data_IF_384632539460
#
_entry.id   IF_384632539460
#
_cell.length_a   1.000
_cell.length_b   1.000
_cell.length_c   1.000
_cell.angle_alpha   90.00
_cell.angle_beta   90.00
_cell.angle_gamma   90.00
#
_symmetry.space_group_name_H-M   'P 1'
#
loop_
_entity.id
_entity.type
_entity.pdbx_description
1 polymer ?
#
# COMPACT_ATOMS: atom_id res chain seq x y z
N UNK A 1 -7.11 21.15 9.88
CA UNK A 1 -7.59 19.59 9.67
C UNK A 1 -7.08 18.96 7.97
N UNK A 2 -7.70 20.14 7.06
CA UNK A 2 -7.14 19.52 5.99
C UNK A 2 -5.59 20.22 5.41
N UNK A 3 -5.06 20.87 5.83
CA UNK A 3 -3.78 21.35 5.77
C UNK A 3 -2.70 20.27 5.77
N UNK A 4 -3.35 19.14 7.16
CA UNK A 4 -2.41 18.25 8.03
C UNK A 4 -2.23 17.19 6.27
N UNK A 5 -3.40 16.96 5.45
CA UNK A 5 -3.98 16.30 4.72
C UNK A 5 -3.15 16.43 3.32
N UNK A 6 -3.14 17.48 2.67
CA UNK A 6 -2.39 18.17 2.12
C UNK A 6 -0.76 18.24 2.07
N UNK A 7 0.32 18.40 3.34
CA UNK A 7 1.38 18.40 3.73
C UNK A 7 1.88 17.11 4.11
N UNK A 8 1.02 16.02 3.89
CA UNK A 8 1.62 14.42 4.34
C UNK A 8 1.99 13.97 3.58
N UNK A 9 1.93 13.98 1.88
CA UNK A 9 2.36 13.36 1.06
C UNK A 9 1.35 13.06 0.11
N UNK A 10 1.11 13.93 -1.13
CA UNK A 10 0.40 13.38 -2.00
C UNK A 10 0.79 12.43 -3.09
N UNK A 11 -0.46 11.75 -3.58
CA UNK A 11 0.08 10.65 -4.51
C UNK A 11 -0.27 11.33 -5.82
N UNK A 12 1.07 11.81 -6.64
CA UNK A 12 1.22 11.83 -7.97
C UNK A 12 0.86 11.30 -8.83
N UNK A 13 0.68 10.06 -8.48
CA UNK A 13 0.42 9.07 -9.93
C UNK A 13 1.55 8.56 -11.09
N UNK A 14 2.93 8.58 -10.36
CA UNK A 14 3.57 8.76 -11.25
C UNK A 14 4.17 7.35 -12.22
N UNK A 15 4.34 7.19 -13.02
CA UNK A 15 4.60 5.61 -13.63
C UNK A 15 5.79 5.12 -12.42
N UNK A 16 5.54 3.66 -11.44
CA UNK A 16 6.75 3.32 -10.60
C UNK A 16 6.29 3.82 -8.77
N UNK A 17 5.39 4.94 -9.07
CA UNK A 17 4.72 5.25 -7.57
C UNK A 17 4.21 4.34 -7.36
N UNK A 18 4.37 3.94 -5.48
CA UNK A 18 4.08 2.79 -4.89
C UNK A 18 2.81 3.02 -4.31
N UNK A 19 1.76 3.01 -5.02
CA UNK A 19 0.48 2.87 -5.08
C UNK A 19 -0.06 2.09 -3.61
N UNK A 20 0.61 1.00 -3.28
CA UNK A 20 0.37 0.18 -2.00
C UNK A 20 0.87 0.99 -0.51
N UNK A 21 2.00 1.61 -0.88
CA UNK A 21 2.57 1.85 0.04
C UNK A 21 1.96 3.49 0.28
N UNK A 22 1.27 3.63 -1.06
CA UNK A 22 0.55 5.42 -0.53
C UNK A 22 -0.61 5.17 0.40
N UNK A 23 -1.73 4.13 -0.13
CA UNK A 23 -2.85 3.66 0.63
C UNK A 23 -2.41 3.30 2.21
N UNK A 24 -1.17 2.91 2.67
CA UNK A 24 -0.40 2.36 4.07
C UNK A 24 -0.73 3.65 4.69
N UNK A 25 0.17 4.91 3.80
CA UNK A 25 0.50 6.09 4.48
C UNK A 25 -0.94 6.74 4.69
N UNK A 26 -1.78 6.27 4.09
CA UNK A 26 -3.11 7.34 4.17
C UNK A 26 -4.04 6.63 5.23
N UNK A 27 -3.79 5.47 5.62
CA UNK A 27 -3.95 4.86 6.53
C UNK A 27 -3.63 5.31 7.93
N UNK A 28 -2.44 5.46 8.02
CA UNK A 28 -1.94 6.18 8.80
C UNK A 28 -2.41 7.54 9.57
N UNK A 29 -2.39 7.86 8.29
CA UNK A 29 -2.57 9.91 8.24
C UNK A 29 -4.56 9.84 9.06
N UNK A 30 -5.20 8.77 8.46
CA UNK A 30 -6.49 8.58 8.54
C UNK A 30 -6.67 8.23 10.39
N UNK A 31 -5.80 7.35 10.60
CA UNK A 31 -5.50 6.54 12.22
C UNK A 31 -6.04 8.04 13.04
N UNK A 32 -5.12 9.20 12.87
CA UNK A 32 -4.92 9.98 13.42
C UNK A 32 -6.10 11.27 13.42
N UNK A 33 -7.26 10.86 12.70
CA UNK A 33 -8.70 11.46 12.78
C UNK A 33 -9.53 10.77 13.11
N UNK A 34 -10.01 11.42 14.44
CA UNK A 34 -11.57 10.67 15.36
C UNK A 34 -12.57 11.64 15.26
N UNK A 35 -13.51 11.60 14.68
CA UNK A 35 -14.67 12.63 13.56
C UNK A 35 -16.06 11.79 14.53
N UNK A 36 -16.96 12.22 15.15
CA UNK A 36 -17.77 11.16 16.11
C UNK A 36 -19.11 11.14 15.23
N UNK A 37 -18.97 12.63 14.63
CA UNK A 37 -20.38 12.62 13.63
C UNK A 37 -20.36 12.02 12.79
N UNK A 38 -19.35 11.40 11.85
CA UNK A 38 -19.14 10.35 10.37
C UNK A 38 -18.73 8.93 10.76
N UNK A 39 -19.55 7.85 9.71
CA UNK A 39 -19.06 6.77 9.71
C UNK A 39 -17.41 6.53 9.40
N UNK A 40 -16.46 5.79 9.43
CA UNK A 40 -14.93 5.52 8.87
C UNK A 40 -15.13 5.59 7.39
N UNK A 41 -16.31 5.03 7.23
CA UNK A 41 -16.74 5.29 5.40
C UNK A 41 -16.46 6.12 5.33
N UNK A 42 -17.44 7.18 5.53
CA UNK A 42 -17.84 8.33 4.71
C UNK A 42 -16.40 9.40 5.13
N UNK A 43 -15.52 8.79 6.10
CA UNK A 43 -14.44 9.86 6.47
C UNK A 43 -13.49 9.80 5.40
N UNK A 44 -13.69 8.59 5.05
CA UNK A 44 -12.57 7.90 4.17
C UNK A 44 -12.19 8.62 2.95
N UNK A 45 -13.70 8.14 2.34
CA UNK A 45 -14.30 8.60 1.11
C UNK A 45 -14.45 10.22 1.20
N UNK A 46 -14.64 10.83 2.13
CA UNK A 46 -14.48 12.13 2.07
C UNK A 46 -12.73 12.77 2.10
N UNK A 47 -12.01 12.17 2.77
CA UNK A 47 -10.93 12.50 2.67
C UNK A 47 -9.97 11.86 1.74
N UNK A 48 -10.05 11.03 0.74
CA UNK A 48 -9.37 10.32 -0.06
C UNK A 48 -8.75 11.53 -1.36
N UNK A 49 -9.94 12.22 -1.88
CA UNK A 49 -9.95 13.00 -2.83
C UNK A 49 -8.59 14.23 -2.76
N UNK A 50 -8.44 14.31 -1.55
CA UNK A 50 -7.48 15.52 -0.66
C UNK A 50 -6.16 15.37 -1.05
N UNK A 51 -5.76 13.84 -1.02
CA UNK A 51 -5.01 13.27 -0.84
C UNK A 51 -4.18 12.87 -2.69
N UNK A 52 -4.66 13.15 -2.91
CA UNK A 52 -4.50 12.93 -4.71
C UNK A 52 -3.76 13.93 -4.94
N UNK A 53 -3.20 14.23 -6.14
CA UNK A 53 -2.83 15.18 -7.40
C UNK A 53 -2.66 15.03 -8.77
N UNK A 54 -3.06 15.92 -9.13
CA UNK A 54 -2.93 16.13 -11.21
C UNK A 54 -4.10 14.81 -11.66
N UNK A 55 -3.31 14.38 -12.50
CA UNK A 55 -4.25 14.01 -13.34
C UNK A 55 -5.68 12.94 -12.98
N UNK A 56 -5.35 12.68 -11.38
CA UNK A 56 -6.47 11.73 -10.62
C UNK A 56 -7.73 12.86 -10.25
N UNK A 57 -7.68 14.49 -10.53
CA UNK A 57 -8.74 14.83 -10.19
C UNK A 57 -9.99 14.36 -11.43
N UNK A 58 -9.41 14.46 -12.41
CA UNK A 58 -10.24 13.82 -13.86
C UNK A 58 -10.36 12.27 -13.41
N UNK A 59 -9.79 11.54 -12.57
CA UNK A 59 -9.90 10.10 -12.53
C UNK A 59 -11.32 9.65 -11.58
N UNK A 60 -10.91 10.80 -10.69
CA UNK A 60 -12.12 10.56 -9.11
C UNK A 60 -13.10 11.41 -9.50
N UNK A 61 -13.46 12.72 -10.47
CA UNK A 61 -14.68 13.11 -10.68
C UNK A 61 -15.29 11.98 -11.88
N UNK A 62 -14.74 11.09 -12.68
CA UNK A 62 -15.46 10.26 -13.66
C UNK A 62 -15.75 9.02 -12.76
N UNK A 63 -15.50 8.79 -11.62
CA UNK A 63 -15.44 7.83 -10.58
C UNK A 63 -16.57 7.90 -9.80
N UNK A 64 -16.98 9.53 -9.56
CA UNK A 64 -17.95 10.31 -8.72
C UNK A 64 -19.09 10.10 -9.76
N UNK A 65 -19.54 10.28 -10.62
CA UNK A 65 -20.30 9.90 -11.73
C UNK A 65 -20.93 8.35 -11.80
N UNK A 66 -20.19 7.67 -10.79
CA UNK A 66 -20.72 5.80 -10.51
C UNK A 66 -20.48 5.42 -8.93
N UNK A 67 -21.85 6.14 -8.68
CA UNK A 67 -22.27 5.87 -6.89
C UNK A 67 -21.34 4.97 -6.43
N UNK A 68 -20.28 5.28 -6.38
CA UNK A 68 -18.84 5.02 -4.96
C UNK A 68 -19.64 5.13 -3.80
N UNK A 69 -20.00 4.11 -2.86
CA UNK A 69 -20.78 4.41 -1.61
C UNK A 69 -19.58 3.82 -0.29
N UNK A 70 -18.99 3.34 -0.58
CA UNK A 70 -17.89 2.20 -0.13
C UNK A 70 -16.50 2.62 -0.48
N UNK A 71 -16.12 2.77 1.00
CA UNK A 71 -14.21 2.50 0.73
C UNK A 71 -13.48 0.78 -0.29
N UNK A 72 -14.26 0.13 0.32
CA UNK A 72 -13.31 -1.08 -0.33
C UNK A 72 -13.89 -0.99 -1.83
N UNK A 73 -14.81 -0.66 -2.33
CA UNK A 73 -15.25 -0.34 -3.99
C UNK A 73 -14.21 0.20 -4.73
N UNK A 74 -13.86 1.82 -3.65
CA UNK A 74 -12.83 3.08 -3.69
C UNK A 74 -11.55 1.94 -4.14
N UNK A 75 -10.82 1.52 -3.52
CA UNK A 75 -9.52 1.01 -3.33
C UNK A 75 -9.55 -0.25 -4.16
N UNK A 76 -10.42 -1.14 -4.23
CA UNK A 76 -10.43 -1.90 -5.55
C UNK A 76 -10.47 -1.48 -6.90
N UNK A 77 -10.93 -0.13 -7.36
CA UNK A 77 -10.82 0.23 -8.50
C UNK A 77 -9.52 1.27 -8.62
N UNK A 78 -9.13 1.71 -7.53
CA UNK A 78 -7.78 2.54 -7.41
C UNK A 78 -6.67 1.34 -7.65
N UNK A 79 -6.81 0.12 -6.85
CA UNK A 79 -5.52 -0.36 -7.09
C UNK A 79 -5.50 -1.48 -8.30
N UNK A 80 -6.57 -1.82 -8.89
CA UNK A 80 -6.23 -2.11 -10.21
C UNK A 80 -6.31 -1.14 -11.22
N UNK A 81 -6.32 0.37 -10.95
CA UNK A 81 -6.05 0.99 -12.00
C UNK A 81 -4.15 1.58 -11.58
N UNK A 82 -3.55 1.66 -10.56
CA UNK A 82 -2.64 2.44 -10.13
C UNK A 82 -1.55 1.16 -10.17
N UNK A 83 -2.33 -0.20 -9.89
CA UNK A 83 -1.43 -1.41 -9.17
C UNK A 83 -1.42 -2.34 -9.82
N UNK A 84 -0.76 -2.66 -11.16
CA UNK A 84 -1.16 -3.56 -11.85
C UNK A 84 -1.04 -4.78 -11.22
N UNK A 85 -1.55 -6.02 -12.07
CA UNK A 85 -2.00 -7.10 -11.57
C UNK A 85 -0.15 -7.85 -11.42
N UNK A 86 0.50 -7.74 -12.65
CA UNK A 86 2.40 -7.96 -12.95
C UNK A 86 2.78 -7.06 -11.27
N UNK A 87 2.49 -6.14 -11.11
CA UNK A 87 3.66 -5.63 -10.15
C UNK A 87 2.92 -6.26 -8.81
N UNK A 88 2.16 -6.95 -8.87
CA UNK A 88 1.84 -7.74 -7.45
C UNK A 88 2.51 -9.14 -7.56
N UNK A 89 2.27 -9.49 -8.78
CA UNK A 89 2.71 -11.02 -9.10
C UNK A 89 4.83 -11.00 -8.90
N UNK A 90 5.53 -9.61 -9.40
CA UNK A 90 6.59 -9.60 -9.27
C UNK A 90 7.20 -9.38 -7.84
N UNK A 91 6.02 -8.74 -6.89
CA UNK A 91 6.61 -8.82 -5.36
C UNK A 91 6.28 -9.78 -4.70
N UNK A 92 5.18 -10.65 -5.30
CA UNK A 92 4.93 -12.12 -4.48
C UNK A 92 6.21 -12.66 -4.86
N UNK A 93 6.60 -12.90 -5.99
CA UNK A 93 7.96 -13.45 -6.51
C UNK A 93 9.29 -12.98 -5.75
N UNK A 94 9.78 -12.14 -5.90
CA UNK A 94 10.82 -11.37 -4.90
C UNK A 94 10.50 -11.77 -3.25
N UNK A 95 9.54 -11.56 -2.86
CA UNK A 95 9.24 -12.21 -1.80
C UNK A 95 9.21 -13.91 -1.33
N UNK A 96 8.96 -14.34 -2.21
CA UNK A 96 9.24 -15.96 -2.37
C UNK A 96 10.40 -16.57 -2.48
N UNK A 97 11.20 -15.75 -3.41
CA UNK A 97 12.83 -16.09 -3.66
C UNK A 97 13.41 -14.98 -3.54
N UNK A 98 13.52 -15.02 -1.87
CA UNK A 98 14.36 -14.39 -0.76
C UNK A 98 15.91 -14.59 -0.70
N UNK A 99 16.87 -14.23 -1.04
CA UNK A 99 18.04 -14.72 -0.66
C UNK A 99 19.00 -13.29 0.08
N UNK A 100 19.68 -13.78 0.63
CA UNK A 100 20.19 -12.98 1.41
C UNK A 100 21.85 -12.33 0.76
N UNK A 101 21.64 -10.62 0.37
CA UNK A 101 22.66 -10.21 -0.01
C UNK A 101 23.54 -9.29 1.17
N UNK A 102 22.65 -8.79 2.24
CA UNK A 102 23.02 -8.59 3.25
C UNK A 102 24.45 -8.32 3.73
N UNK A 103 24.99 -8.36 4.36
CA UNK A 103 26.24 -8.30 5.49
C UNK A 103 25.68 -9.19 6.59
N UNK A 104 24.38 -8.64 7.29
CA UNK A 104 24.28 -9.01 8.89
C UNK A 104 22.86 -9.66 8.35
N UNK A 105 22.32 -10.52 9.38
CA UNK A 105 21.00 -10.98 9.42
C UNK A 105 19.91 -10.56 10.08
N UNK A 106 20.66 -9.23 10.74
CA UNK A 106 19.59 -7.88 10.82
C UNK A 106 19.16 -7.17 9.99
N UNK A 107 19.64 -6.86 8.97
CA UNK A 107 19.68 -6.14 7.54
C UNK A 107 18.91 -6.64 6.38
N UNK A 108 19.32 -8.04 6.43
CA UNK A 108 18.13 -9.21 5.42
C UNK A 108 17.22 -9.46 6.49
N UNK A 109 16.51 -10.06 7.78
CA UNK A 109 15.75 -9.58 8.10
C UNK A 109 14.60 -8.15 7.58
N UNK A 110 15.56 -7.24 7.93
CA UNK A 110 14.52 -5.52 7.49
C UNK A 110 14.11 -5.36 6.21
N UNK A 111 15.09 -6.36 5.36
CA UNK A 111 14.46 -6.25 3.43
C UNK A 111 13.71 -7.24 3.27
N UNK A 112 13.37 -8.14 4.16
CA UNK A 112 12.55 -9.41 4.31
C UNK A 112 11.26 -9.05 4.78
N UNK A 113 11.24 -8.28 5.66
CA UNK A 113 9.86 -7.10 6.40
C UNK A 113 9.58 -6.11 5.41
N UNK A 114 10.30 -5.29 4.69
CA UNK A 114 9.64 -4.75 3.29
C UNK A 114 8.74 -5.46 2.50
N UNK A 115 9.55 -6.47 2.19
CA UNK A 115 9.21 -7.26 0.91
C UNK A 115 7.44 -8.14 1.30
N UNK A 116 7.41 -8.58 2.62
CA UNK A 116 6.49 -8.61 3.23
C UNK A 116 5.10 -7.94 3.06
N UNK A 117 5.86 -6.63 3.47
CA UNK A 117 4.83 -5.20 3.66
C UNK A 117 4.45 -5.04 2.20
N UNK A 118 5.45 -5.41 1.20
CA UNK A 118 4.62 -4.54 -0.27
C UNK A 118 3.58 -4.95 -0.74
N UNK A 119 3.21 -6.33 -0.28
CA UNK A 119 1.89 -6.79 -0.87
C UNK A 119 0.66 -6.19 -0.22
N UNK A 120 -0.52 -6.28 -1.02
CA UNK A 120 -1.70 -5.88 -0.28
C UNK A 120 -2.46 -7.46 0.21
N UNK A 121 -2.24 -8.37 -0.29
CA UNK A 121 -2.69 -9.62 0.44
C UNK A 121 -1.54 -10.33 0.72
N UNK A 122 -1.92 -10.59 1.99
CA UNK A 122 -0.85 -11.48 2.76
C UNK A 122 -1.91 -13.01 3.06
N UNK A 123 -2.13 -13.58 1.88
CA UNK A 123 -2.77 -14.52 2.49
C UNK A 123 -1.77 -15.90 2.54
N UNK A 124 -0.13 -15.78 3.05
CA UNK A 124 0.49 -16.63 3.39
C UNK A 124 0.90 -16.75 4.96
N UNK A 125 0.63 -17.87 5.36
CA UNK A 125 0.81 -18.30 6.68
C UNK A 125 2.21 -17.69 7.16
N UNK A 126 2.47 -17.43 7.69
CA UNK A 126 3.78 -16.44 9.13
C UNK A 126 5.16 -17.74 9.45
N UNK A 127 4.12 -18.71 9.37
CA UNK A 127 5.68 -20.13 9.31
C UNK A 127 6.49 -20.38 7.37
N UNK A 128 5.64 -20.10 6.50
CA UNK A 128 6.01 -20.31 5.21
C UNK A 128 6.54 -19.07 5.54
N UNK A 129 6.50 -17.76 5.71
CA UNK A 129 7.24 -16.53 5.58
C UNK A 129 8.58 -17.13 6.16
N UNK A 130 8.27 -17.11 7.10
CA UNK A 130 9.48 -17.78 8.35
C UNK A 130 10.44 -18.75 7.64
N UNK A 131 10.02 -20.07 6.67
CA UNK A 131 10.76 -20.82 6.47
C UNK A 131 11.53 -20.19 4.82
N UNK A 132 10.96 -19.56 3.98
CA UNK A 132 11.60 -18.64 3.04
C UNK A 132 12.59 -17.80 3.63
N UNK A 133 12.06 -17.13 4.50
CA UNK A 133 13.47 -16.40 5.21
C UNK A 133 14.91 -17.69 5.17
N UNK A 134 14.97 -18.35 6.22
CA UNK A 134 15.48 -19.04 6.79
C UNK A 134 16.14 -19.63 5.61
N UNK A 135 15.63 -20.27 4.14
CA UNK A 135 16.14 -20.67 3.34
C UNK A 135 16.88 -19.70 2.57
N UNK A 136 17.02 -18.41 2.31
CA UNK A 136 17.13 -17.99 2.31
C UNK A 136 18.71 -16.82 2.76
N UNK A 137 18.61 -17.67 3.60
CA UNK A 137 19.85 -17.14 4.40
C UNK A 137 21.36 -17.71 3.60
N UNK A 138 22.03 -17.21 3.78
CA UNK A 138 23.69 -17.60 3.52
C UNK A 138 24.30 -18.25 5.03
N UNK A 139 24.89 -19.61 3.98
CA UNK A 139 25.08 -20.67 5.22
C UNK A 139 26.59 -20.53 5.44
N UNK A 140 27.02 -19.22 5.03
CA UNK A 140 28.61 -18.99 5.01
C UNK A 140 28.64 -17.64 6.24
N UNK A 141 27.98 -17.58 7.06
CA UNK A 141 28.25 -16.62 8.32
C UNK A 141 29.01 -17.52 9.49
#
# INVERSE_FOLDING_TARGET
MLLRIQNAGQFKCYPGEDSYGYIKSFYSIYSSFHISIITQNELRLTLFPFTLKDDMEGWMSAMEAREINLWDQLIDKFMRKFFPHQENVRRRIDRMNFEQEDKTLFKAWGRYNRLIKACPRNSISECILMEVFYDGLNREM
#
